data_IF_160568643848
#
_entry.id   IF_160568643848
#
_cell.length_a   1.000
_cell.length_b   1.000
_cell.length_c   1.000
_cell.angle_alpha   90.00
_cell.angle_beta   90.00
_cell.angle_gamma   90.00
#
_symmetry.space_group_name_H-M   'P 1'
#
loop_
_entity.id
_entity.type
_entity.pdbx_description
1 polymer ?
#
# COMPACT_ATOMS: atom_id res chain seq x y z
N UNK A 1 -17.34 34.73 -24.69
CA UNK A 1 -16.56 33.58 -25.10
C UNK A 1 -15.38 33.88 -24.45
N UNK A 2 -15.27 34.41 -23.49
CA UNK A 2 -13.86 34.42 -23.22
C UNK A 2 -13.51 34.28 -21.48
N UNK A 3 -13.65 33.23 -21.08
CA UNK A 3 -14.46 32.83 -19.43
C UNK A 3 -14.17 31.52 -19.03
N UNK A 4 -13.49 30.57 -19.89
CA UNK A 4 -13.23 29.65 -19.69
C UNK A 4 -11.97 28.67 -19.61
N UNK A 5 -10.88 29.70 -20.65
CA UNK A 5 -9.75 29.32 -20.63
C UNK A 5 -8.31 29.42 -19.82
N UNK A 6 -9.06 31.08 -18.77
CA UNK A 6 -8.30 31.52 -18.24
C UNK A 6 -8.17 30.90 -16.51
N UNK A 7 -9.44 30.35 -16.02
CA UNK A 7 -9.71 29.68 -14.95
C UNK A 7 -9.19 28.02 -15.21
N UNK A 8 -9.12 27.41 -15.94
CA UNK A 8 -7.90 26.28 -16.03
C UNK A 8 -6.51 26.73 -15.63
N UNK A 9 -5.70 27.34 -16.33
CA UNK A 9 -4.58 27.31 -16.19
C UNK A 9 -3.94 27.86 -14.59
N UNK A 10 -5.08 28.63 -14.03
CA UNK A 10 -4.50 29.14 -12.45
C UNK A 10 -4.57 28.24 -11.81
N UNK A 11 -4.95 27.31 -11.70
CA UNK A 11 -5.20 25.92 -10.89
C UNK A 11 -3.94 25.23 -10.84
N UNK A 12 -2.56 25.25 -11.57
CA UNK A 12 -1.03 24.56 -11.59
C UNK A 12 -0.76 25.72 -11.14
N UNK A 13 -0.73 26.84 -10.82
CA UNK A 13 0.40 27.86 -10.52
C UNK A 13 0.74 28.47 -9.05
N UNK A 14 1.53 28.11 -8.30
CA UNK A 14 1.76 28.62 -6.92
C UNK A 14 2.50 29.99 -7.11
N UNK A 15 1.87 31.31 -6.54
CA UNK A 15 2.65 32.31 -6.71
C UNK A 15 3.57 32.48 -5.12
N UNK A 16 4.65 33.36 -5.14
CA UNK A 16 5.10 33.05 -3.99
C UNK A 16 5.91 34.37 -4.24
N UNK A 17 5.54 35.69 -3.09
CA UNK A 17 6.17 36.80 -2.92
C UNK A 17 6.25 36.91 -1.11
N UNK A 18 7.04 37.13 -0.54
CA UNK A 18 8.54 37.40 -0.82
C UNK A 18 9.06 36.14 -1.32
N UNK A 19 10.25 36.46 -2.03
CA UNK A 19 10.60 34.81 -2.34
C UNK A 19 11.27 33.62 -0.95
N UNK A 20 11.07 32.72 -1.25
CA UNK A 20 11.53 31.54 -0.21
C UNK A 20 12.36 30.99 -0.29
N UNK A 21 13.41 30.40 0.45
CA UNK A 21 14.25 29.64 0.72
C UNK A 21 14.69 28.46 -0.70
N UNK A 22 15.87 28.32 -0.89
CA UNK A 22 16.18 26.88 -1.76
C UNK A 22 15.26 25.92 -1.19
N UNK A 23 15.53 25.58 0.10
CA UNK A 23 15.11 24.57 0.72
C UNK A 23 13.41 24.44 0.91
N UNK A 24 12.95 25.68 0.90
CA UNK A 24 11.49 26.01 0.47
C UNK A 24 11.35 25.64 -0.89
N UNK A 25 11.31 26.09 -1.88
CA UNK A 25 11.57 26.09 -3.09
C UNK A 25 11.53 24.69 -3.64
N UNK A 26 12.74 24.04 -3.10
CA UNK A 26 12.84 22.15 -3.57
C UNK A 26 11.81 21.38 -2.92
N UNK A 27 10.96 21.93 -1.66
CA UNK A 27 10.16 21.36 -0.72
C UNK A 27 8.66 21.36 -1.65
N UNK A 28 8.56 22.29 -2.18
CA UNK A 28 7.58 22.91 -3.50
C UNK A 28 7.84 22.60 -4.77
N UNK A 29 8.89 22.17 -5.30
CA UNK A 29 8.82 21.37 -6.36
C UNK A 29 8.74 20.04 -6.27
N UNK A 30 9.16 19.05 -5.03
CA UNK A 30 8.49 17.94 -4.49
C UNK A 30 6.65 17.74 -4.41
N UNK A 31 6.56 18.59 -4.04
CA UNK A 31 5.32 19.01 -3.70
C UNK A 31 4.48 19.14 -5.57
N UNK A 32 4.65 19.51 -6.32
CA UNK A 32 4.22 19.51 -7.91
C UNK A 32 4.61 17.89 -8.12
N UNK A 33 5.32 18.00 -8.14
CA UNK A 33 5.81 16.49 -8.95
C UNK A 33 5.71 15.11 -7.93
N UNK A 34 4.80 15.44 -6.95
CA UNK A 34 4.25 14.57 -6.71
C UNK A 34 2.75 14.60 -6.69
N UNK A 35 2.17 15.16 -7.27
CA UNK A 35 0.82 15.72 -8.09
C UNK A 35 0.89 15.52 -9.12
N UNK A 36 0.23 16.43 -10.04
CA UNK A 36 -0.10 17.02 -11.46
C UNK A 36 1.00 17.55 -12.39
N UNK A 37 1.76 17.75 -11.60
CA UNK A 37 3.17 19.02 -11.61
C UNK A 37 2.88 20.08 -11.87
N UNK A 38 3.00 21.32 -11.99
CA UNK A 38 3.16 22.76 -12.36
C UNK A 38 4.01 23.79 -12.35
N UNK A 39 3.55 25.03 -11.82
CA UNK A 39 4.43 25.87 -12.22
C UNK A 39 4.74 26.67 -11.02
N UNK A 40 5.74 26.93 -10.21
CA UNK A 40 5.91 28.19 -9.21
C UNK A 40 6.42 29.47 -10.01
N UNK A 41 5.60 30.41 -9.68
CA UNK A 41 6.18 32.05 -9.89
C UNK A 41 6.53 32.75 -8.43
N UNK A 42 8.03 33.21 -8.88
CA UNK A 42 8.51 34.00 -7.44
C UNK A 42 8.50 35.35 -8.05
N UNK A 43 7.99 36.26 -7.00
CA UNK A 43 8.22 37.85 -7.22
C UNK A 43 6.59 38.29 -8.01
N UNK A 44 5.73 36.79 -7.81
CA UNK A 44 4.24 37.58 -8.05
C UNK A 44 3.18 37.19 -6.48
N UNK A 45 2.88 37.77 -6.23
CA UNK A 45 2.00 37.84 -4.87
C UNK A 45 0.56 37.43 -5.14
N UNK A 46 -0.04 36.75 -4.71
CA UNK A 46 -1.94 36.72 -5.17
C UNK A 46 -2.27 36.22 -3.81
N UNK A 47 -3.27 36.82 -2.97
CA UNK A 47 -4.65 36.96 -1.82
C UNK A 47 -5.72 35.73 -2.55
N UNK A 48 -5.29 35.06 -3.64
CA UNK A 48 -6.26 34.17 -4.39
C UNK A 48 -7.13 35.03 -5.30
N UNK A 49 -7.32 36.21 -5.18
CA UNK A 49 -8.48 37.01 -5.86
C UNK A 49 -8.08 37.87 -6.94
N UNK A 50 -6.90 38.35 -5.91
CA UNK A 50 -6.21 39.41 -6.76
C UNK A 50 -4.34 39.15 -7.08
N UNK A 51 -4.11 38.92 -8.49
CA UNK A 51 -2.84 38.08 -8.54
C UNK A 51 -1.73 39.78 -9.00
N UNK A 52 -0.52 40.20 -8.53
CA UNK A 52 -0.16 41.02 -8.31
C UNK A 52 1.66 40.70 -8.48
N UNK A 53 2.26 41.40 -9.62
CA UNK A 53 3.81 41.70 -10.26
C UNK A 53 4.43 42.03 -9.26
N UNK A 54 5.11 41.71 -8.50
CA UNK A 54 6.18 42.50 -7.62
C UNK A 54 7.40 42.72 -7.90
N UNK A 55 7.82 41.52 -8.53
CA UNK A 55 9.46 41.24 -9.17
C UNK A 55 10.03 41.04 -8.60
N UNK A 56 11.68 40.54 -8.68
CA UNK A 56 12.92 40.48 -7.28
C UNK A 56 13.96 41.25 -7.48
N UNK A 57 14.67 40.87 -6.17
CA UNK A 57 15.83 41.69 -5.90
C UNK A 57 16.80 40.10 -5.67
N UNK A 58 16.31 39.01 -5.53
CA UNK A 58 16.92 37.60 -5.12
C UNK A 58 17.80 37.38 -6.28
N UNK A 59 18.74 36.33 -6.12
CA UNK A 59 19.12 35.62 -6.88
C UNK A 59 18.65 34.39 -7.27
N UNK A 60 18.33 33.73 -8.54
CA UNK A 60 17.66 33.28 -8.89
C UNK A 60 18.26 31.55 -8.51
N UNK A 61 16.96 30.78 -8.20
CA UNK A 61 17.50 29.75 -7.68
C UNK A 61 18.62 28.24 -8.76
N UNK A 62 19.24 28.27 -8.12
CA UNK A 62 20.13 27.19 -8.85
C UNK A 62 19.74 25.76 -9.00
N UNK A 63 19.32 25.30 -10.42
CA UNK A 63 18.79 24.17 -10.38
C UNK A 63 19.87 22.57 -10.09
N UNK A 64 21.14 22.62 -10.10
CA UNK A 64 22.07 21.45 -9.60
C UNK A 64 21.21 21.37 -7.91
N UNK A 65 21.40 22.48 -7.58
CA UNK A 65 21.36 22.61 -5.76
C UNK A 65 20.13 21.95 -5.18
N UNK A 66 18.98 22.36 -6.14
CA UNK A 66 17.86 21.98 -6.32
C UNK A 66 17.54 20.21 -6.26
N UNK A 67 18.36 19.83 -7.63
CA UNK A 67 17.94 18.90 -8.04
C UNK A 67 18.91 17.79 -7.02
N UNK A 68 19.88 18.38 -6.22
CA UNK A 68 20.48 17.45 -5.17
C UNK A 68 19.68 17.50 -4.10
N UNK A 69 19.41 18.72 -3.90
CA UNK A 69 18.31 18.53 -2.73
C UNK A 69 17.22 17.33 -3.07
N UNK A 70 16.96 16.78 -3.92
CA UNK A 70 15.59 16.02 -4.50
C UNK A 70 16.04 14.74 -5.01
N UNK A 71 17.05 14.42 -4.37
CA UNK A 71 18.10 13.04 -5.09
C UNK A 71 18.07 12.82 -6.13
N UNK A 72 18.22 14.12 -7.29
CA UNK A 72 18.70 14.20 -8.18
C UNK A 72 17.39 13.73 -9.47
N UNK A 73 16.22 14.75 -8.94
CA UNK A 73 15.31 14.60 -9.83
C UNK A 73 15.26 15.76 -10.78
N UNK A 74 15.69 15.63 -11.73
CA UNK A 74 15.66 16.67 -13.09
C UNK A 74 14.88 17.28 -14.15
N UNK A 75 13.52 16.66 -13.72
CA UNK A 75 12.35 17.09 -14.64
C UNK A 75 11.70 18.36 -14.10
N UNK A 76 12.06 19.31 -13.87
CA UNK A 76 11.95 20.83 -14.04
C UNK A 76 13.00 22.04 -14.61
N UNK A 77 12.46 22.97 -14.69
CA UNK A 77 12.96 24.00 -15.54
C UNK A 77 12.59 25.19 -14.69
N UNK A 78 14.02 26.14 -14.87
CA UNK A 78 13.94 27.16 -14.25
C UNK A 78 14.28 28.42 -15.26
N UNK A 79 13.18 29.55 -15.28
CA UNK A 79 13.54 30.19 -16.23
C UNK A 79 12.78 31.54 -15.72
N UNK A 80 13.83 32.83 -16.25
CA UNK A 80 13.57 34.05 -15.55
C UNK A 80 13.04 34.91 -16.84
N UNK A 81 12.04 35.30 -16.57
CA UNK A 81 10.27 35.93 -17.30
C UNK A 81 10.58 37.83 -16.71
N UNK A 82 9.85 38.68 -17.58
CA UNK A 82 9.38 39.67 -17.74
C UNK A 82 8.20 39.79 -17.75
N UNK A 83 7.51 40.42 -16.98
CA UNK A 83 5.90 40.57 -16.73
C UNK A 83 5.40 42.01 -15.66
N UNK A 84 4.84 42.77 -16.99
CA UNK A 84 4.31 44.57 -16.63
C UNK A 84 6.24 45.44 -16.51
N UNK A 85 7.19 44.78 -16.82
CA UNK A 85 8.58 45.39 -16.44
C UNK A 85 9.26 45.02 -15.77
N UNK A 86 8.82 44.00 -14.73
CA UNK A 86 9.26 43.62 -13.72
C UNK A 86 9.70 42.00 -13.88
N UNK A 87 10.49 41.61 -13.42
CA UNK A 87 11.41 40.52 -13.49
C UNK A 87 10.68 38.94 -12.20
N UNK A 88 10.55 38.22 -13.12
CA UNK A 88 10.15 37.29 -12.31
C UNK A 88 10.70 35.81 -12.48
N UNK A 89 10.75 35.15 -12.07
CA UNK A 89 11.53 33.09 -12.27
C UNK A 89 9.95 32.32 -12.04
N UNK A 90 9.99 31.79 -12.82
CA UNK A 90 9.06 30.31 -13.75
C UNK A 90 9.76 29.43 -13.26
N UNK A 91 9.32 28.63 -12.48
CA UNK A 91 9.79 27.29 -12.48
C UNK A 91 8.62 26.24 -12.88
N UNK A 92 9.04 25.37 -14.19
CA UNK A 92 7.97 24.62 -14.35
C UNK A 92 8.38 23.07 -13.91
N UNK A 93 7.35 22.53 -13.79
CA UNK A 93 7.92 21.44 -12.69
C UNK A 93 7.08 19.96 -13.52
N UNK A 94 7.14 18.92 -13.87
CA UNK A 94 7.00 17.78 -14.43
C UNK A 94 6.51 16.68 -13.40
N UNK A 95 5.16 15.96 -13.73
CA UNK A 95 4.77 14.88 -12.89
C UNK A 95 5.37 13.68 -12.76
N UNK A 96 6.13 13.39 -11.56
CA UNK A 96 7.03 12.33 -11.54
C UNK A 96 5.99 11.15 -11.55
N UNK A 97 6.33 10.06 -12.01
CA UNK A 97 5.48 8.48 -11.77
C UNK A 97 6.57 7.75 -10.28
N UNK A 98 7.21 7.96 -10.40
CA UNK A 98 7.96 8.18 -9.05
C UNK A 98 7.91 8.98 -7.69
N UNK A 99 7.81 8.91 -6.39
CA UNK A 99 7.47 9.93 -5.80
C UNK A 99 8.63 10.30 -5.53
N UNK A 100 9.03 11.85 -5.29
CA UNK A 100 10.16 12.79 -5.21
C UNK A 100 10.07 13.09 -3.92
N UNK A 101 11.18 13.22 -2.82
CA UNK A 101 11.38 12.84 -1.73
C UNK A 101 12.05 14.47 -1.10
N UNK A 102 11.83 15.60 -0.69
CA UNK A 102 12.46 16.21 0.24
C UNK A 102 12.59 16.01 1.52
N UNK A 103 14.30 15.63 2.24
CA UNK A 103 14.15 15.68 3.62
C UNK A 103 14.16 13.90 3.41
N UNK A 104 13.90 12.87 2.84
CA UNK A 104 13.41 11.63 3.27
C UNK A 104 12.05 11.77 2.57
N UNK A 105 11.29 12.39 2.93
CA UNK A 105 9.44 12.99 2.74
C UNK A 105 8.94 12.85 1.60
N UNK A 106 8.09 12.05 1.57
CA UNK A 106 6.87 13.08 0.62
C UNK A 106 5.96 14.00 0.64
N UNK A 107 5.84 14.89 -0.24
CA UNK A 107 4.88 16.19 -0.07
C UNK A 107 4.07 16.38 -0.94
N UNK A 108 2.61 17.20 -0.84
CA UNK A 108 1.65 17.43 -1.25
C UNK A 108 1.48 18.65 -0.98
N UNK A 109 0.54 19.61 -1.99
CA UNK A 109 -0.04 21.05 -1.62
C UNK A 109 -1.37 20.59 -0.75
N UNK A 110 -1.70 21.36 0.20
CA UNK A 110 -2.98 21.29 1.04
C UNK A 110 -4.24 21.47 -0.05
N UNK A 111 -3.92 22.24 -0.69
CA UNK A 111 -5.28 22.58 -1.82
C UNK A 111 -4.45 23.17 -2.91
N UNK A 112 -5.23 23.90 -3.95
CA UNK A 112 -4.78 24.68 -4.53
C UNK A 112 -4.89 25.81 -5.05
N UNK A 113 -5.07 26.91 -3.21
CA UNK A 113 -4.82 28.33 -3.69
C UNK A 113 -4.05 28.85 -2.77
N UNK A 114 -3.29 28.02 -1.64
CA UNK A 114 -2.12 28.23 -0.98
C UNK A 114 -0.88 27.35 -1.23
N UNK A 115 -0.13 28.17 -0.18
CA UNK A 115 1.10 27.23 -0.78
C UNK A 115 1.13 26.35 0.32
N UNK A 116 0.44 26.14 1.45
CA UNK A 116 0.25 25.05 2.65
C UNK A 116 0.86 23.87 2.15
N UNK A 117 2.02 23.10 2.63
CA UNK A 117 2.28 21.61 2.57
C UNK A 117 2.05 20.78 3.77
N UNK A 118 1.81 19.72 3.16
CA UNK A 118 2.05 18.85 3.84
C UNK A 118 2.02 17.51 3.52
N UNK A 119 3.17 16.46 4.61
CA UNK A 119 3.20 15.54 4.25
C UNK A 119 2.51 14.34 3.56
N UNK A 120 2.61 13.51 2.58
CA UNK A 120 1.84 12.69 2.00
C UNK A 120 2.53 11.19 3.00
N UNK A 121 1.24 11.09 4.05
CA UNK A 121 0.87 9.50 4.55
C UNK A 121 0.85 8.40 3.62
N UNK A 122 1.56 7.36 4.56
CA UNK A 122 1.01 5.84 3.06
C UNK A 122 0.62 4.78 3.77
N UNK A 123 -0.31 4.43 3.52
CA UNK A 123 -1.42 3.45 3.90
C UNK A 123 -0.18 2.46 4.03
N UNK A 124 -0.05 1.32 4.55
CA UNK A 124 0.74 0.28 4.45
C UNK A 124 -0.19 -0.55 4.15
N UNK A 125 0.07 -1.41 3.24
CA UNK A 125 -0.95 -2.82 3.04
C UNK A 125 -0.33 -4.10 2.66
N UNK A 126 -0.78 -5.19 3.30
CA UNK A 126 -0.52 -6.44 3.06
C UNK A 126 -1.62 -7.15 1.91
N UNK A 127 -0.99 -8.25 1.29
CA UNK A 127 -2.09 -8.88 0.73
C UNK A 127 -1.32 -10.39 0.73
N UNK A 128 -2.49 -11.49 1.74
CA UNK A 128 -1.90 -12.57 1.68
C UNK A 128 -2.54 -13.54 1.20
N UNK A 129 -1.89 -14.28 0.05
CA UNK A 129 -2.56 -14.93 -1.23
C UNK A 129 -1.58 -16.41 -0.83
N UNK A 130 -1.97 -17.46 -1.58
CA UNK A 130 -1.49 -18.56 -2.33
C UNK A 130 -0.86 -18.21 -3.54
N UNK A 131 0.28 -18.38 -3.79
CA UNK A 131 0.97 -18.28 -5.54
C UNK A 131 -0.21 -18.78 -5.82
N UNK A 132 -1.03 -19.48 -6.13
CA UNK A 132 -1.95 -20.41 -7.08
C UNK A 132 -3.19 -19.08 -7.68
N UNK A 133 -2.64 -18.25 -6.54
CA UNK A 133 -3.91 -16.92 -7.06
C UNK A 133 -2.93 -15.41 -7.33
N UNK A 134 -1.68 -15.50 -8.11
CA UNK A 134 -0.86 -14.41 -8.08
C UNK A 134 -1.93 -13.30 -8.94
N UNK A 135 -2.34 -13.80 -10.17
CA UNK A 135 -3.10 -13.34 -10.78
C UNK A 135 -4.39 -12.35 -10.21
N UNK A 136 -4.79 -12.51 -9.05
CA UNK A 136 -5.81 -11.89 -8.22
C UNK A 136 -5.26 -10.60 -7.71
N UNK A 137 -4.12 -11.37 -6.91
CA UNK A 137 -3.28 -10.24 -6.17
C UNK A 137 -3.25 -9.02 -6.91
N UNK A 138 -2.27 -9.31 -8.51
CA UNK A 138 -1.81 -8.58 -9.22
C UNK A 138 -3.10 -7.38 -9.79
N UNK A 139 -4.18 -7.72 -10.12
CA UNK A 139 -5.57 -7.32 -9.89
C UNK A 139 -5.42 -6.24 -9.23
N UNK A 140 -5.64 -6.85 -8.08
CA UNK A 140 -5.90 -5.81 -6.79
C UNK A 140 -4.83 -4.81 -6.64
N UNK A 141 -3.53 -4.82 -6.42
CA UNK A 141 -2.63 -4.13 -6.92
C UNK A 141 -2.70 -2.90 -7.63
N UNK A 142 -3.07 -3.47 -8.91
CA UNK A 142 -2.86 -2.35 -9.64
C UNK A 142 -3.69 -1.33 -9.54
N UNK A 143 -5.47 -2.03 -9.38
CA UNK A 143 -6.60 -0.96 -8.78
C UNK A 143 -6.39 0.21 -8.01
N UNK A 144 -5.19 -0.49 -6.58
CA UNK A 144 -5.22 0.33 -5.54
C UNK A 144 -4.06 1.19 -5.67
N UNK A 145 -3.03 0.85 -6.88
CA UNK A 145 -1.86 1.99 -7.23
C UNK A 145 -2.74 2.68 -8.10
N UNK A 146 -3.22 2.27 -9.34
CA UNK A 146 -3.58 3.29 -10.17
C UNK A 146 -4.61 4.31 -9.16
N UNK A 147 -5.54 4.19 -8.08
CA UNK A 147 -6.04 4.52 -7.06
C UNK A 147 -5.56 5.50 -6.21
N UNK A 148 -4.44 5.73 -5.71
CA UNK A 148 -4.02 6.24 -4.75
C UNK A 148 -2.29 6.45 -5.05
N UNK A 149 -1.90 5.59 -5.48
CA UNK A 149 0.15 5.90 -6.01
C UNK A 149 0.38 6.37 -5.13
N UNK A 150 0.79 7.53 -4.38
CA UNK A 150 1.92 7.70 -3.59
C UNK A 150 1.91 7.55 -2.22
N UNK A 151 -0.02 7.26 -1.78
CA UNK A 151 -0.87 7.29 -0.55
C UNK A 151 -0.57 5.88 0.04
N UNK A 152 0.38 4.60 -0.96
CA UNK A 152 -0.01 3.71 -0.46
C UNK A 152 1.15 3.00 -0.91
N UNK A 153 1.88 1.97 0.29
CA UNK A 153 2.60 0.47 -0.26
C UNK A 153 2.06 -0.70 -0.19
N UNK A 154 2.60 -1.31 -0.99
CA UNK A 154 1.38 -2.41 -0.83
C UNK A 154 2.85 -3.68 -0.89
N UNK A 155 2.71 -4.51 -0.21
CA UNK A 155 3.26 -5.69 0.18
C UNK A 155 2.97 -6.76 0.15
N UNK A 156 3.85 -8.01 -0.66
CA UNK A 156 3.17 -9.04 -1.12
C UNK A 156 4.29 -9.68 -0.73
N UNK A 157 4.52 -10.77 0.31
CA UNK A 157 5.89 -11.53 0.69
C UNK A 157 5.13 -12.68 0.22
N UNK A 158 5.41 -13.09 -0.71
CA UNK A 158 4.97 -15.34 -0.82
C UNK A 158 6.26 -16.08 -0.79
N UNK A 159 6.03 -16.87 0.37
CA UNK A 159 7.26 -17.44 0.47
C UNK A 159 7.77 -17.12 1.85
N UNK A 160 8.30 -17.55 2.87
CA UNK A 160 9.09 -17.49 3.63
C UNK A 160 10.06 -17.62 3.44
N UNK A 161 10.96 -17.06 3.26
CA UNK A 161 12.38 -17.51 2.58
C UNK A 161 13.19 -17.79 3.70
N UNK A 162 13.74 -18.73 4.60
CA UNK A 162 13.87 -19.22 5.78
C UNK A 162 13.93 -18.61 7.25
N UNK A 163 14.46 -19.67 7.89
CA UNK A 163 14.07 -19.42 9.76
C UNK A 163 14.53 -18.57 10.42
N UNK A 164 15.01 -17.02 9.51
CA UNK A 164 15.80 -16.65 10.44
C UNK A 164 15.13 -15.38 11.12
N UNK A 165 14.21 -15.01 10.54
CA UNK A 165 13.09 -13.84 11.53
C UNK A 165 11.74 -13.97 11.39
N UNK A 166 10.91 -15.26 11.63
CA UNK A 166 9.42 -15.64 11.13
C UNK A 166 9.04 -14.21 12.66
N UNK A 167 10.00 -13.75 13.56
CA UNK A 167 9.34 -12.51 14.26
C UNK A 167 9.59 -11.23 13.82
N UNK A 168 10.41 -11.19 13.13
CA UNK A 168 10.52 -9.67 12.52
C UNK A 168 9.43 -9.62 11.21
N UNK A 169 9.29 -10.86 10.75
CA UNK A 169 8.31 -11.19 9.22
C UNK A 169 6.96 -10.85 10.34
N UNK A 170 6.43 -11.36 11.24
CA UNK A 170 5.20 -11.51 12.23
C UNK A 170 5.10 -9.76 12.45
N UNK A 171 6.26 -9.35 12.46
CA UNK A 171 6.07 -7.97 13.39
C UNK A 171 6.29 -7.20 11.82
N UNK A 172 6.30 -7.06 10.75
CA UNK A 172 6.54 -6.27 9.46
C UNK A 172 4.71 -6.77 9.18
N UNK A 173 3.99 -7.72 9.16
CA UNK A 173 2.57 -7.85 9.12
C UNK A 173 1.53 -6.60 9.85
N UNK A 174 2.39 -6.93 11.26
CA UNK A 174 1.65 -5.61 12.16
C UNK A 174 1.93 -4.74 12.43
N UNK A 175 2.86 -4.08 11.38
CA UNK A 175 2.96 -2.68 10.67
C UNK A 175 1.81 -2.23 9.81
N UNK A 176 1.26 -3.33 9.09
CA UNK A 176 0.76 -3.08 7.86
C UNK A 176 -0.68 -2.43 8.67
N UNK A 177 -1.15 -1.61 7.37
CA UNK A 177 -2.43 -0.99 8.00
C UNK A 177 -3.80 -1.69 7.72
N UNK A 178 -3.57 -2.34 6.68
CA UNK A 178 -4.44 -2.80 6.04
C UNK A 178 -3.82 -4.39 6.23
N UNK A 179 -4.36 -5.44 6.02
CA UNK A 179 -4.04 -6.66 5.50
C UNK A 179 -5.28 -7.23 4.61
N UNK A 180 -4.68 -7.63 3.43
CA UNK A 180 -6.26 -8.36 2.44
C UNK A 180 -6.09 -9.78 2.39
N UNK A 181 -6.91 -10.50 2.84
CA UNK A 181 -6.55 -12.24 2.72
C UNK A 181 -7.38 -12.20 1.58
N UNK A 182 -6.34 -13.40 0.76
CA UNK A 182 -7.38 -14.16 -0.80
C UNK A 182 -7.81 -15.56 0.06
N UNK A 183 -8.36 -15.90 0.50
CA UNK A 183 -9.48 -16.93 0.92
C UNK A 183 -9.42 -17.83 -0.23
N UNK A 184 -8.93 -19.17 -0.35
CA UNK A 184 -8.97 -20.13 -1.21
C UNK A 184 -8.72 -21.33 -0.47
N UNK A 185 -8.85 -22.36 -0.77
CA UNK A 185 -8.89 -23.58 -0.57
C UNK A 185 -6.96 -24.45 0.00
N UNK A 186 -5.88 -23.49 -0.50
CA UNK A 186 -4.73 -23.77 -0.94
C UNK A 186 -4.10 -22.93 -0.03
N UNK A 187 -4.76 -21.61 0.19
CA UNK A 187 -4.85 -20.54 1.19
C UNK A 187 -4.88 -21.42 2.80
N UNK A 188 -6.15 -21.70 2.82
CA UNK A 188 -6.55 -22.54 4.01
C UNK A 188 -5.46 -23.86 4.37
N UNK A 189 -5.24 -24.36 3.73
CA UNK A 189 -4.03 -25.40 3.61
C UNK A 189 -2.77 -24.71 3.60
N UNK A 190 -2.05 -23.49 3.69
CA UNK A 190 -1.39 -23.37 3.73
C UNK A 190 -0.76 -22.75 4.71
N UNK A 191 0.71 -23.30 5.39
CA UNK A 191 0.96 -23.09 6.58
C UNK A 191 1.39 -21.75 7.25
N UNK A 192 2.04 -20.81 5.88
CA UNK A 192 2.58 -19.50 5.72
C UNK A 192 0.89 -18.65 6.02
N UNK A 193 0.43 -18.52 5.44
CA UNK A 193 -1.09 -18.06 5.35
C UNK A 193 -1.83 -17.93 6.58
N UNK A 194 -1.90 -19.21 6.71
CA UNK A 194 -3.01 -19.81 8.38
C UNK A 194 -1.56 -19.44 9.32
N UNK A 195 -0.48 -19.48 9.44
CA UNK A 195 0.16 -18.92 10.40
C UNK A 195 -0.02 -17.16 10.52
N UNK A 196 0.00 -16.43 9.61
CA UNK A 196 0.08 -15.02 9.23
C UNK A 196 -1.56 -14.77 10.14
N UNK A 197 -2.43 -15.31 9.40
CA UNK A 197 -3.56 -14.71 10.19
C UNK A 197 -3.95 -15.43 11.78
N UNK A 198 -3.39 -16.35 11.59
CA UNK A 198 -3.81 -16.98 13.23
C UNK A 198 -2.97 -16.42 14.31
N UNK A 199 -2.02 -15.49 13.97
CA UNK A 199 -1.14 -14.53 14.83
C UNK A 199 -1.58 -13.06 15.20
N UNK A 200 -1.89 -12.97 13.93
CA UNK A 200 -2.65 -11.50 13.76
C UNK A 200 -4.07 -11.20 14.56
N UNK A 201 -4.89 -12.56 14.47
CA UNK A 201 -6.51 -12.48 15.31
C UNK A 201 -6.34 -12.18 16.66
N UNK A 202 -4.71 -12.39 16.67
CA UNK A 202 -4.29 -12.61 18.76
C UNK A 202 -4.65 -10.91 19.27
N UNK A 203 -4.59 -9.89 17.99
CA UNK A 203 -4.76 -8.45 18.43
C UNK A 203 -5.84 -8.25 18.02
N UNK A 204 -6.61 -7.51 19.56
CA UNK A 204 -8.20 -7.70 19.66
C UNK A 204 -8.78 -6.29 18.99
N UNK A 205 -7.95 -5.69 17.93
CA UNK A 205 -8.45 -5.19 16.76
C UNK A 205 -7.80 -5.32 15.46
N UNK A 206 -7.48 -6.75 15.43
CA UNK A 206 -7.49 -6.87 14.03
C UNK A 206 -8.74 -7.10 12.70
N UNK A 207 -9.92 -7.33 13.33
CA UNK A 207 -10.95 -6.66 12.55
C UNK A 207 -11.19 -5.51 11.64
N UNK A 208 -10.33 -4.40 12.17
CA UNK A 208 -10.27 -3.12 11.94
C UNK A 208 -8.89 -3.21 10.44
N UNK A 209 -8.41 -4.34 10.75
CA UNK A 209 -7.14 -4.17 9.77
C UNK A 209 -7.23 -5.16 8.65
N UNK A 210 -8.20 -6.07 8.77
CA UNK A 210 -8.54 -7.27 8.06
C UNK A 210 -9.39 -6.97 6.99
N UNK A 211 -9.06 -7.36 5.56
CA UNK A 211 -10.00 -7.42 4.48
C UNK A 211 -10.54 -9.10 3.87
N UNK A 212 -11.49 -9.51 4.13
CA UNK A 212 -11.59 -10.72 3.46
C UNK A 212 -12.11 -10.83 1.79
N UNK A 213 -11.13 -11.25 1.09
CA UNK A 213 -11.74 -11.88 -0.47
C UNK A 213 -12.02 -13.61 -0.83
N UNK A 214 -13.32 -14.06 -0.66
CA UNK A 214 -13.68 -15.35 -0.14
C UNK A 214 -13.57 -16.13 -1.87
N UNK A 215 -12.92 -16.73 -2.79
CA UNK A 215 -12.77 -17.18 -3.95
C UNK A 215 -14.46 -17.67 -3.96
N UNK A 216 -14.61 -17.34 -5.03
CA UNK A 216 -15.73 -18.02 -5.57
C UNK A 216 -15.59 -18.85 -7.11
N UNK A 217 -16.66 -19.54 -7.64
CA UNK A 217 -16.44 -20.27 -8.76
C UNK A 217 -16.19 -19.30 -10.13
N UNK A 218 -17.31 -18.51 -9.78
CA UNK A 218 -17.20 -17.11 -11.16
C UNK A 218 -15.52 -16.39 -11.05
N UNK A 219 -14.91 -16.58 -10.14
CA UNK A 219 -13.13 -15.82 -9.82
C UNK A 219 -12.74 -16.50 -10.78
N UNK A 220 -12.89 -18.00 -11.00
CA UNK A 220 -11.94 -18.85 -11.45
C UNK A 220 -11.58 -18.25 -12.92
N UNK A 221 -12.56 -17.32 -14.03
CA UNK A 221 -12.05 -16.64 -15.01
C UNK A 221 -11.20 -15.87 -15.11
N UNK A 222 -10.63 -15.53 -13.63
CA UNK A 222 -9.50 -14.28 -13.40
C UNK A 222 -8.22 -15.05 -13.42
N UNK A 223 -8.53 -16.48 -13.46
CA UNK A 223 -6.71 -17.22 -13.25
C UNK A 223 -6.28 -18.22 -14.51
N UNK A 224 -5.74 -17.94 -14.75
CA UNK A 224 -5.10 -18.32 -16.20
C UNK A 224 -4.72 -20.32 -16.02
N UNK A 225 -4.16 -20.58 -14.74
CA UNK A 225 -4.14 -22.06 -14.25
C UNK A 225 -5.12 -22.76 -14.41
N UNK A 226 -5.07 -23.78 -15.28
CA UNK A 226 -6.24 -25.00 -14.82
C UNK A 226 -6.39 -25.87 -13.90
N UNK A 227 -7.28 -25.08 -12.90
CA UNK A 227 -7.48 -25.59 -11.38
C UNK A 227 -8.66 -26.63 -11.47
N UNK A 228 -8.73 -27.87 -10.87
CA UNK A 228 -10.23 -28.64 -10.48
C UNK A 228 -11.00 -27.71 -9.12
N UNK A 229 -12.01 -26.83 -9.75
CA UNK A 229 -12.70 -26.90 -8.98
C UNK A 229 -12.73 -26.82 -6.99
N UNK A 230 -12.47 -27.82 -6.67
CA UNK A 230 -12.33 -28.93 -5.46
C UNK A 230 -10.45 -28.36 -5.35
N UNK A 231 -9.80 -27.98 -6.09
CA UNK A 231 -8.37 -27.55 -5.75
C UNK A 231 -8.35 -26.05 -5.22
N UNK A 232 -8.92 -25.50 -6.03
CA UNK A 232 -9.11 -24.13 -5.20
C UNK A 232 -9.96 -23.12 -4.44
N UNK A 233 -11.31 -23.79 -5.00
CA UNK A 233 -12.81 -23.08 -4.20
C UNK A 233 -12.42 -22.96 -2.12
N UNK A 234 -12.81 -22.71 -1.92
CA UNK A 234 -13.00 -23.02 -0.61
C UNK A 234 -14.20 -23.55 0.32
N UNK A 235 -14.26 -24.14 0.93
CA UNK A 235 -15.71 -25.13 1.50
C UNK A 235 -15.82 -24.62 2.73
N UNK A 236 -15.71 -23.20 3.39
CA UNK A 236 -15.69 -22.84 4.41
C UNK A 236 -17.26 -22.62 5.00
N UNK A 237 -18.59 -22.99 4.39
CA UNK A 237 -19.85 -23.22 4.98
C UNK A 237 -20.14 -24.51 5.06
N UNK A 238 -21.15 -24.17 6.09
CA UNK A 238 -21.39 -25.49 6.42
C UNK A 238 -20.88 -26.54 7.49
N UNK A 239 -20.70 -27.95 7.35
CA UNK A 239 -20.18 -28.93 8.01
C UNK A 239 -18.61 -29.13 7.24
N UNK A 240 -18.59 -28.91 6.51
CA UNK A 240 -17.18 -29.51 5.62
C UNK A 240 -16.03 -28.21 5.87
N UNK A 241 -16.27 -26.95 6.52
CA UNK A 241 -15.34 -26.19 7.28
C UNK A 241 -14.72 -26.95 7.92
N UNK A 242 -15.21 -27.90 8.84
CA UNK A 242 -14.44 -28.44 9.85
C UNK A 242 -13.36 -29.48 9.43
N UNK A 243 -13.21 -29.73 7.90
CA UNK A 243 -12.51 -30.75 7.31
C UNK A 243 -10.95 -29.60 7.40
N UNK A 244 -11.09 -28.11 7.33
CA UNK A 244 -10.12 -27.75 7.65
C UNK A 244 -9.17 -27.99 8.70
N UNK A 245 -10.13 -28.45 9.99
CA UNK A 245 -9.47 -28.15 11.57
C UNK A 245 -9.05 -29.50 11.41
N UNK A 246 -9.74 -30.12 10.89
CA UNK A 246 -9.14 -32.09 10.75
C UNK A 246 -7.91 -31.98 9.69
N UNK A 247 -7.94 -31.19 8.26
CA UNK A 247 -6.66 -31.65 8.07
C UNK A 247 -5.08 -30.51 8.95
N UNK A 248 -5.37 -29.56 9.93
CA UNK A 248 -4.12 -29.34 10.46
C UNK A 248 -4.19 -29.82 11.57
N UNK A 249 -4.91 -30.54 12.23
CA UNK A 249 -4.82 -32.13 13.71
C UNK A 249 -4.06 -32.52 12.75
N UNK A 250 -4.78 -33.47 11.61
CA UNK A 250 -3.63 -35.04 10.75
C UNK A 250 -2.27 -34.02 10.75
N UNK A 251 -1.88 -32.90 9.99
CA UNK A 251 -0.66 -32.40 10.12
C UNK A 251 0.50 -31.77 11.43
N UNK A 252 -0.63 -31.61 12.36
CA UNK A 252 -0.09 -31.92 13.67
C UNK A 252 0.24 -32.86 14.58
N UNK A 253 -0.63 -33.87 14.26
CA UNK A 253 -0.09 -35.38 14.52
C UNK A 253 0.86 -35.99 13.68
N UNK A 254 1.00 -35.72 12.44
CA UNK A 254 2.50 -36.32 11.93
C UNK A 254 3.75 -35.96 12.55
N UNK A 255 3.65 -34.60 12.41
CA UNK A 255 5.23 -33.91 13.05
C UNK A 255 5.00 -34.45 14.50
N UNK A 256 4.00 -34.79 15.22
CA UNK A 256 4.26 -35.24 16.88
C UNK A 256 4.77 -36.96 16.71
N UNK A 257 4.64 -37.29 15.70
CA UNK A 257 4.54 -38.86 15.61
C UNK A 257 6.15 -38.94 15.36
N UNK A 258 6.62 -37.83 13.73
CA UNK A 258 7.98 -37.59 13.82
C UNK A 258 8.74 -37.69 14.99
N UNK A 259 8.27 -36.71 16.29
CA UNK A 259 9.40 -36.50 17.11
C UNK A 259 9.74 -37.79 18.02
N UNK A 260 8.52 -38.45 17.82
CA UNK A 260 8.77 -40.07 18.68
C UNK A 260 9.70 -40.32 18.28
N UNK A 261 9.71 -40.79 16.90
CA UNK A 261 10.71 -41.23 16.29
C UNK A 261 11.92 -41.12 16.13
N UNK A 262 12.53 -39.74 16.23
CA UNK A 262 13.26 -38.98 16.70
C UNK A 262 14.45 -39.98 17.55
N UNK A 263 15.27 -40.24 17.95
CA UNK A 263 16.74 -40.45 18.96
C UNK A 263 17.04 -39.40 19.60
N UNK A 264 17.40 -39.62 20.70
CA UNK A 264 18.23 -38.56 21.44
C UNK A 264 19.15 -38.24 20.87
N UNK A 265 20.20 -39.33 19.97
CA UNK A 265 21.55 -38.13 19.03
C UNK A 265 20.85 -37.10 18.33
N UNK A 266 19.87 -36.79 17.57
CA UNK A 266 19.67 -35.74 17.32
C UNK A 266 19.09 -33.94 17.22
N UNK A 267 19.57 -33.64 18.89
CA UNK A 267 18.65 -32.89 19.55
C UNK A 267 18.37 -31.53 18.55
N UNK A 268 18.99 -31.40 17.66
CA UNK A 268 18.71 -30.08 16.19
C UNK A 268 17.74 -30.46 15.95
N UNK A 269 17.58 -31.49 15.38
CA UNK A 269 16.34 -32.06 14.38
C UNK A 269 15.12 -32.06 15.40
N UNK A 270 15.12 -32.68 16.76
CA UNK A 270 14.15 -32.56 17.85
C UNK A 270 13.55 -31.02 18.54
N UNK A 271 14.67 -30.33 18.35
CA UNK A 271 14.39 -28.65 18.39
C UNK A 271 13.44 -28.05 17.70
N UNK A 272 13.99 -27.96 15.85
CA UNK A 272 13.53 -27.90 14.91
C UNK A 272 11.86 -28.42 14.87
N UNK A 273 11.88 -29.70 14.94
CA UNK A 273 10.68 -30.15 14.72
C UNK A 273 9.25 -29.90 15.52
N UNK A 274 10.28 -29.48 17.03
CA UNK A 274 9.12 -29.15 18.23
C UNK A 274 8.72 -27.62 18.09
N UNK A 275 9.33 -26.54 17.07
CA UNK A 275 8.75 -25.69 16.57
C UNK A 275 7.64 -25.58 15.91
N UNK A 276 8.21 -26.46 14.81
CA UNK A 276 7.07 -27.23 13.65
C UNK A 276 5.62 -27.62 14.26
N UNK A 277 6.08 -28.13 15.45
CA UNK A 277 4.82 -28.97 16.49
C UNK A 277 4.11 -27.29 16.70
N UNK A 278 4.86 -26.71 17.85
CA UNK A 278 4.26 -25.27 17.70
C UNK A 278 3.38 -24.76 16.95
N UNK A 279 4.46 -24.41 15.56
CA UNK A 279 3.55 -23.63 14.83
C UNK A 279 2.72 -24.55 14.39
N UNK A 280 2.18 -25.39 13.98
CA UNK A 280 0.90 -26.11 13.24
C UNK A 280 0.23 -25.99 14.83
N UNK A 281 0.52 -25.97 16.04
CA UNK A 281 -0.38 -25.78 17.46
C UNK A 281 -1.39 -24.79 17.05
N UNK A 282 -0.85 -23.78 16.96
CA UNK A 282 -1.41 -22.39 16.67
C UNK A 282 -2.04 -22.45 15.60
N UNK A 283 -1.86 -22.36 14.69
CA UNK A 283 -2.76 -22.86 13.47
C UNK A 283 -4.11 -23.59 13.84
N UNK A 284 -4.42 -24.87 14.12
CA UNK A 284 -4.94 -25.77 14.32
C UNK A 284 -5.67 -24.59 15.72
N UNK A 285 -5.55 -23.87 16.77
CA UNK A 285 -6.03 -23.81 17.68
C UNK A 285 -6.99 -22.46 17.11
N UNK A 286 -6.04 -21.51 16.29
CA UNK A 286 -6.44 -20.47 15.62
C UNK A 286 -7.54 -20.88 14.24
N UNK A 287 -7.91 -22.11 13.92
CA UNK A 287 -8.59 -22.41 12.81
C UNK A 287 -10.16 -22.26 13.07
N UNK A 288 -10.47 -22.82 14.32
CA UNK A 288 -12.03 -22.43 14.37
C UNK A 288 -12.29 -21.49 14.47
N UNK A 289 -11.52 -20.44 15.23
CA UNK A 289 -12.21 -19.23 15.49
C UNK A 289 -12.00 -18.57 14.06
N UNK A 290 -11.33 -18.55 13.03
CA UNK A 290 -10.92 -17.69 12.05
C UNK A 290 -11.93 -18.39 11.20
N UNK A 291 -12.35 -19.92 10.85
CA UNK A 291 -13.39 -20.16 10.17
C UNK A 291 -14.67 -19.55 10.48
N UNK A 292 -15.08 -19.47 11.81
CA UNK A 292 -16.14 -18.83 12.16
C UNK A 292 -16.04 -17.12 11.85
N UNK A 293 -14.79 -16.52 12.10
CA UNK A 293 -14.91 -15.40 11.30
C UNK A 293 -15.21 -14.65 9.91
N UNK A 294 -14.86 -16.04 9.23
CA UNK A 294 -15.08 -16.29 7.43
C UNK A 294 -16.68 -16.62 6.96
N UNK A 295 -17.26 -16.70 8.14
CA UNK A 295 -18.87 -17.27 8.18
C UNK A 295 -19.50 -15.80 8.76
N UNK A 296 -19.41 -15.38 9.49
CA UNK A 296 -20.48 -14.35 10.19
C UNK A 296 -19.36 -13.34 9.65
N UNK A 297 -18.31 -12.92 9.16
CA UNK A 297 -18.16 -11.63 8.23
C UNK A 297 -18.54 -12.01 6.39
N UNK A 298 -19.63 -11.35 5.97
CA UNK A 298 -20.19 -11.90 5.10
C UNK A 298 -18.82 -11.43 3.92
N UNK A 299 -17.71 -11.99 3.51
CA UNK A 299 -16.86 -11.59 2.51
C UNK A 299 -17.51 -11.91 1.42
N UNK A 300 -17.24 -10.82 0.43
CA UNK A 300 -17.31 -10.75 -1.18
C UNK A 300 -16.31 -11.85 -1.96
N UNK A 301 -16.89 -12.38 -2.63
CA UNK A 301 -16.18 -12.78 -3.75
C UNK A 301 -15.78 -11.51 -4.60
N UNK A 302 -14.59 -12.77 -5.21
CA UNK A 302 -13.36 -11.72 -5.97
C UNK A 302 -14.40 -10.87 -7.27
N UNK A 303 -15.37 -11.49 -8.11
CA UNK A 303 -15.78 -10.95 -9.30
C UNK A 303 -16.56 -9.46 -8.81
N UNK A 304 -17.01 -9.91 -7.51
CA UNK A 304 -17.89 -8.59 -7.13
C UNK A 304 -17.54 -7.69 -6.01
N UNK A 305 -15.73 -7.88 -5.56
CA UNK A 305 -15.17 -6.90 -5.64
C UNK A 305 -14.91 -6.20 -6.81
N UNK A 306 -14.35 -6.78 -7.41
CA UNK A 306 -14.00 -6.30 -8.71
C UNK A 306 -14.51 -5.32 -9.56
N UNK A 307 -15.94 -5.70 -9.56
CA UNK A 307 -16.87 -5.07 -10.45
C UNK A 307 -17.55 -3.70 -9.67
N UNK A 308 -17.43 -3.76 -8.56
CA UNK A 308 -17.04 -2.52 -7.56
C UNK A 308 -16.11 -1.82 -7.51
N UNK A 309 -14.88 -2.09 -7.72
CA UNK A 309 -13.68 -1.25 -8.17
C UNK A 309 -13.27 -1.62 -6.56
N UNK A 310 -13.01 -2.53 -5.93
CA UNK A 310 -12.38 -2.78 -4.70
C UNK A 310 -12.99 -1.52 -3.61
N UNK A 311 -14.35 -0.86 -3.76
CA UNK A 311 -14.35 0.03 -2.99
C UNK A 311 -14.44 0.23 -1.79
N UNK A 312 -14.71 -1.44 -0.83
CA UNK A 312 -14.63 -1.65 0.92
C UNK A 312 -13.30 -1.44 0.95
N UNK A 313 -12.32 -1.93 0.36
CA UNK A 313 -10.84 -2.04 0.83
C UNK A 313 -10.47 -0.44 0.75
N UNK A 314 -10.94 -0.16 -0.76
CA UNK A 314 -10.72 2.08 -0.48
C UNK A 314 -11.13 2.42 0.17
N UNK A 315 -12.46 2.40 1.00
CA UNK A 315 -12.87 3.03 1.86
C UNK A 315 -12.06 2.77 3.67
N UNK A 316 -11.55 1.86 3.39
CA UNK A 316 -10.50 1.04 4.51
C UNK A 316 -8.90 2.27 4.36
N UNK A 317 -8.74 2.50 3.09
CA UNK A 317 -7.74 3.38 2.70
C UNK A 317 -7.99 4.96 3.35
N UNK A 318 -9.07 5.28 2.98
CA UNK A 318 -9.76 6.89 3.10
C UNK A 318 -9.60 6.73 4.16
N UNK A 319 -10.60 5.96 5.35
CA UNK A 319 -10.21 6.59 6.78
C UNK A 319 -8.43 6.46 7.45
N UNK A 320 -7.60 5.44 6.50
CA UNK A 320 -6.09 5.86 6.81
C UNK A 320 -5.66 7.10 6.95
N UNK A 321 -5.92 7.72 5.74
CA UNK A 321 -5.41 8.50 4.76
C UNK A 321 -5.75 10.07 5.68
N UNK A 322 -7.13 9.83 6.34
CA UNK A 322 -8.03 10.96 7.13
C UNK A 322 -7.55 11.38 8.45
N UNK A 323 -6.50 10.25 9.06
CA UNK A 323 -5.94 10.33 10.49
C UNK A 323 -4.66 10.81 10.47
#
# INVERSE_FOLDING_TARGET
>A
MKSNLENQNQRKIKYIHPVESSETIAKMISALANSEGGELQLGVDSDGINVKVKGYSFDVPNHEVLSKMLGGFESFTINTNIIDGLKVVEIKVQKSQLGIKFKGLLYEFCNDYSNEMREIKRVKIFISYNHATSELADIIQKNIEDSYRLRVVINRDTQLGYRDDIDKFMQSIKENDIIISLVTRKYLESEACMYEVTELMRDADYTRKLAFIILSEEDLKYINATFKKEELLPEIYGAQRFDYITYWDRKKESYTNRLKMLTKNSPTAVKELSEQINRVGKITDGMGPFLKSLNDLKGKDFDTMYNEEFIEIKKMIEVKISK
#
